data_IF_142146435328
#
_entry.id   IF_142146435328
#
_cell.length_a   1.000
_cell.length_b   1.000
_cell.length_c   1.000
_cell.angle_alpha   90.00
_cell.angle_beta   90.00
_cell.angle_gamma   90.00
#
_symmetry.space_group_name_H-M   'P 1'
#
loop_
_entity.id
_entity.type
_entity.pdbx_description
1 polymer ?
#
# COMPACT_ATOMS: atom_id res chain seq x y z
N UNK A 1 7.53 14.34 4.43
CA UNK A 1 8.19 13.26 3.35
C UNK A 1 8.23 13.23 1.81
N UNK A 2 9.43 13.40 1.20
CA UNK A 2 9.42 13.20 0.18
C UNK A 2 9.71 12.00 -0.51
N UNK A 3 8.92 11.58 -1.63
CA UNK A 3 9.38 10.02 -2.50
C UNK A 3 10.18 10.97 -3.89
N UNK A 4 11.28 9.94 -3.34
CA UNK A 4 11.81 9.45 -5.13
C UNK A 4 11.97 8.43 -5.80
N UNK A 5 11.80 8.88 -7.01
CA UNK A 5 11.44 7.93 -7.70
C UNK A 5 12.30 7.40 -9.10
N UNK A 6 13.69 6.63 -9.18
CA UNK A 6 14.15 7.05 -10.53
C UNK A 6 14.93 8.37 -11.11
N UNK A 7 15.63 8.72 -9.68
CA UNK A 7 16.20 10.47 -9.34
C UNK A 7 14.98 11.69 -9.62
N UNK A 8 13.72 11.60 -10.20
CA UNK A 8 12.76 12.12 -9.27
C UNK A 8 11.91 12.50 -8.07
N UNK A 9 11.97 13.63 -8.04
CA UNK A 9 11.62 13.99 -6.53
C UNK A 9 9.90 13.91 -7.04
N UNK A 10 9.00 13.31 -6.42
CA UNK A 10 7.72 13.91 -6.56
C UNK A 10 7.25 13.82 -4.96
N UNK A 11 6.16 14.90 -5.17
CA UNK A 11 5.40 15.21 -4.16
C UNK A 11 4.35 14.02 -3.40
N UNK A 12 4.12 13.41 -2.34
CA UNK A 12 3.03 12.26 -1.97
C UNK A 12 1.62 12.95 -2.27
N UNK A 13 1.30 14.56 -2.37
CA UNK A 13 0.27 14.79 -2.33
C UNK A 13 -0.30 15.13 -3.69
N UNK A 14 0.83 15.23 -4.56
CA UNK A 14 0.69 15.09 -6.31
C UNK A 14 0.08 13.80 -6.85
N UNK A 15 0.83 12.95 -5.91
CA UNK A 15 1.29 11.69 -7.09
C UNK A 15 -0.11 10.92 -6.20
N UNK A 16 -0.83 10.82 -5.18
CA UNK A 16 -1.70 10.06 -4.82
C UNK A 16 -2.75 10.79 -4.90
N UNK A 17 -4.02 10.61 -5.51
CA UNK A 17 -5.06 10.62 -5.28
C UNK A 17 -5.94 9.72 -4.29
N UNK A 18 -6.53 10.30 -3.57
CA UNK A 18 -7.26 10.27 -2.28
C UNK A 18 -8.77 10.03 -2.47
N UNK A 19 -9.46 8.76 -2.35
CA UNK A 19 -10.50 8.90 -2.84
C UNK A 19 -10.85 8.76 -1.30
N UNK A 20 -12.15 9.06 -0.95
CA UNK A 20 -13.12 8.56 0.02
C UNK A 20 -14.03 7.33 -0.09
N UNK A 21 -13.50 6.27 0.68
CA UNK A 21 -14.53 5.38 0.53
C UNK A 21 -15.44 4.78 2.02
N UNK A 22 -16.71 5.41 1.45
CA UNK A 22 -17.68 5.02 2.99
C UNK A 22 -17.29 6.47 4.26
N UNK A 23 -17.42 6.23 5.22
CA UNK A 23 -17.55 7.04 6.55
C UNK A 23 -16.38 7.45 6.91
N UNK A 24 -15.14 6.41 7.23
CA UNK A 24 -13.83 6.76 7.75
C UNK A 24 -12.63 6.17 6.99
N UNK A 25 -12.70 5.72 5.82
CA UNK A 25 -11.81 5.32 5.01
C UNK A 25 -11.37 5.73 3.91
N UNK A 26 -10.13 5.82 3.70
CA UNK A 26 -9.37 6.91 2.18
C UNK A 26 -8.87 5.84 2.04
N UNK A 27 -8.59 5.82 0.02
CA UNK A 27 -8.09 4.61 -0.39
C UNK A 27 -6.98 5.55 -1.47
N UNK A 28 -6.14 5.30 -1.56
CA UNK A 28 -5.00 6.07 -2.80
C UNK A 28 -4.52 5.57 -3.87
N UNK A 29 -4.79 6.56 -4.50
CA UNK A 29 -4.41 5.90 -5.81
C UNK A 29 -3.66 6.31 -6.79
N UNK A 30 -2.89 5.99 -7.25
CA UNK A 30 -1.33 6.11 -8.25
C UNK A 30 -1.76 5.72 -9.50
N UNK A 31 -0.86 6.33 -10.11
CA UNK A 31 -0.62 6.88 -11.93
C UNK A 31 0.89 5.51 -11.68
N UNK A 32 1.43 4.17 -12.17
CA UNK A 32 2.52 4.24 -12.07
C UNK A 32 3.44 4.07 -13.36
N UNK A 33 4.50 3.56 -13.77
CA UNK A 33 5.25 3.97 -14.70
C UNK A 33 5.07 3.55 -16.22
N UNK A 34 3.83 2.05 -15.74
CA UNK A 34 3.44 1.29 -17.24
C UNK A 34 1.99 2.13 -17.66
N UNK A 35 1.40 3.64 -17.07
CA UNK A 35 0.46 4.32 -17.12
C UNK A 35 -1.14 3.59 -16.68
N UNK A 36 -0.85 2.60 -15.98
CA UNK A 36 -2.11 2.23 -15.23
C UNK A 36 -1.93 2.74 -14.01
N UNK A 37 -3.29 2.79 -13.34
CA UNK A 37 -4.19 3.67 -12.56
C UNK A 37 -4.14 2.21 -11.32
N UNK A 38 -3.09 2.41 -10.13
CA UNK A 38 -3.82 1.28 -9.21
C UNK A 38 -4.07 1.86 -7.96
N UNK A 39 -4.74 0.87 -6.80
CA UNK A 39 -5.48 1.18 -5.87
C UNK A 39 -5.22 0.27 -4.74
N UNK A 40 -4.69 0.94 -3.93
CA UNK A 40 -4.52 0.57 -2.42
C UNK A 40 -5.96 0.35 -1.75
N UNK A 41 -6.08 -0.73 -0.52
CA UNK A 41 -6.92 -0.83 -0.29
C UNK A 41 -6.87 -1.34 1.07
N UNK A 42 -6.89 -0.41 2.02
CA UNK A 42 -6.14 -0.81 3.79
C UNK A 42 -7.59 -1.40 4.47
N UNK A 43 -7.02 -2.38 4.88
CA UNK A 43 -8.28 -2.82 6.36
C UNK A 43 -7.38 -2.86 7.50
N UNK A 44 -7.80 -3.36 8.83
CA UNK A 44 -7.73 -3.58 9.99
C UNK A 44 -6.24 -4.17 10.00
N UNK A 45 -5.91 -5.43 9.23
CA UNK A 45 -4.91 -6.05 9.68
C UNK A 45 -4.09 -6.82 8.34
N UNK A 46 -4.34 -5.70 7.22
CA UNK A 46 -3.67 -6.14 5.62
C UNK A 46 -3.94 -5.15 4.79
N UNK A 47 -3.34 -4.96 3.98
CA UNK A 47 -3.11 -4.05 2.72
C UNK A 47 -2.69 -5.00 1.68
N UNK A 48 -3.60 -4.25 0.28
CA UNK A 48 -3.98 -4.90 -0.97
C UNK A 48 -3.99 -3.92 -2.32
N UNK A 49 -3.01 -4.62 -2.71
CA UNK A 49 -3.07 -3.29 -3.93
C UNK A 49 -3.96 -3.92 -5.19
N UNK A 50 -4.36 -3.29 -5.95
CA UNK A 50 -4.79 -3.69 -7.03
C UNK A 50 -4.77 -2.70 -8.51
N UNK A 51 -4.90 -3.22 -9.37
CA UNK A 51 -5.24 -2.66 -10.88
C UNK A 51 -6.46 -1.93 -10.92
N UNK A 52 -6.61 -0.71 -10.84
CA UNK A 52 -8.22 0.74 -10.61
C UNK A 52 -8.77 0.32 -11.96
N UNK A 53 -9.24 -1.44 -12.22
CA UNK A 53 -9.77 -1.61 -13.42
C UNK A 53 -11.12 -2.52 -12.63
N UNK A 54 -12.13 -2.74 -13.70
CA UNK A 54 -13.21 -3.37 -13.36
C UNK A 54 -12.80 -5.18 -12.78
N UNK A 55 -11.96 -5.19 -13.56
CA UNK A 55 -11.06 -6.60 -13.22
C UNK A 55 -10.96 -6.44 -11.74
N UNK A 56 -10.45 -5.43 -11.14
CA UNK A 56 -9.34 -5.17 -9.88
C UNK A 56 -8.62 -6.59 -9.95
N UNK A 57 -7.79 -6.62 -10.40
CA UNK A 57 -6.23 -7.86 -10.47
C UNK A 57 -5.74 -7.57 -9.24
N UNK A 58 -4.91 -8.07 -8.44
CA UNK A 58 -5.04 -8.42 -7.37
C UNK A 58 -3.06 -7.94 -8.14
N UNK A 59 -2.62 -7.47 -7.72
CA UNK A 59 -0.84 -6.75 -7.51
C UNK A 59 0.09 -7.43 -6.73
N UNK A 60 -0.63 -6.50 -5.13
CA UNK A 60 0.64 -7.47 -3.62
C UNK A 60 -0.54 -7.16 -3.09
N UNK A 61 -0.20 -8.33 -1.73
CA UNK A 61 -1.07 -8.21 -0.22
C UNK A 61 -0.15 -7.92 0.79
N UNK A 62 -0.14 -7.35 1.63
CA UNK A 62 0.64 -7.41 2.81
C UNK A 62 0.00 -7.89 4.18
N UNK A 63 0.13 -8.58 4.45
CA UNK A 63 -0.13 -9.75 5.73
C UNK A 63 0.60 -9.32 6.92
N UNK A 64 0.05 -8.58 8.03
CA UNK A 64 0.79 -8.45 9.07
C UNK A 64 1.11 -9.79 10.11
N UNK A 65 2.17 -9.67 10.93
CA UNK A 65 2.35 -10.46 11.71
C UNK A 65 1.61 -11.48 12.36
N UNK A 66 1.46 -12.77 11.97
CA UNK A 66 0.34 -13.42 13.27
C UNK A 66 1.57 -13.93 14.68
N UNK A 67 0.34 -13.51 15.67
CA UNK A 67 1.41 -13.88 16.64
C UNK A 67 1.20 -15.66 17.13
N UNK A 68 0.68 -16.57 16.58
CA UNK A 68 -0.08 -17.98 16.52
C UNK A 68 -0.78 -18.03 17.45
N UNK A 69 -1.53 -18.97 17.02
CA UNK A 69 -2.96 -19.61 18.05
C UNK A 69 -2.90 -20.57 18.06
N UNK A 70 -3.57 -21.85 18.56
CA UNK A 70 -3.25 -23.17 18.74
C UNK A 70 -3.72 -23.67 17.43
N UNK A 71 -4.87 -23.07 16.37
CA UNK A 71 -5.15 -23.03 15.18
C UNK A 71 -4.23 -22.78 14.13
N UNK A 72 -3.51 -21.64 14.21
CA UNK A 72 -2.72 -20.81 12.98
C UNK A 72 -1.51 -20.91 13.66
N UNK A 73 -0.21 -21.12 13.06
CA UNK A 73 1.42 -20.72 12.99
C UNK A 73 1.34 -19.14 13.01
N UNK A 74 2.39 -18.72 14.25
CA UNK A 74 3.23 -17.88 13.88
C UNK A 74 4.12 -17.36 12.94
N UNK A 75 3.46 -16.42 11.82
CA UNK A 75 3.90 -15.93 10.56
C UNK A 75 4.59 -14.20 10.52
N UNK A 76 5.69 -14.29 9.82
CA UNK A 76 6.09 -13.07 10.19
C UNK A 76 5.13 -12.32 9.00
N UNK A 77 5.43 -10.56 9.44
CA UNK A 77 4.60 -9.72 8.16
C UNK A 77 5.71 -9.80 7.29
N UNK A 78 4.45 -10.22 6.16
CA UNK A 78 5.09 -10.22 4.75
C UNK A 78 4.91 -8.89 3.82
N UNK A 79 4.80 -8.62 2.41
CA UNK A 79 4.45 -8.36 1.12
C UNK A 79 4.74 -9.04 -0.09
N UNK A 80 3.63 -9.68 0.02
CA UNK A 80 3.65 -11.08 -0.88
C UNK A 80 3.30 -9.81 -2.57
N UNK A 81 3.69 -10.40 -3.62
CA UNK A 81 3.83 -9.59 -4.59
C UNK A 81 3.52 -10.74 -5.55
N UNK A 82 2.60 -10.36 -6.91
CA UNK A 82 2.29 -11.43 -7.87
C UNK A 82 3.08 -11.42 -8.82
N UNK A 83 3.84 -12.87 -9.61
CA UNK A 83 5.05 -12.53 -10.25
C UNK A 83 5.06 -11.79 -11.98
N UNK A 84 3.83 -11.57 -11.99
CA UNK A 84 3.02 -10.59 -13.39
C UNK A 84 3.58 -9.12 -13.19
N UNK A 85 3.72 -8.90 -11.40
CA UNK A 85 3.72 -7.27 -11.69
C UNK A 85 5.68 -7.18 -10.75
N UNK A 86 6.52 -8.28 -10.87
CA UNK A 86 7.45 -7.92 -10.54
C UNK A 86 8.61 -6.72 -11.32
N UNK A 87 7.73 -6.53 -12.75
CA UNK A 87 8.56 -5.63 -12.73
C UNK A 87 8.01 -3.92 -12.42
N UNK A 88 7.64 -3.74 -11.35
CA UNK A 88 6.91 -2.50 -10.72
C UNK A 88 7.50 -2.68 -9.03
N UNK A 89 8.32 -3.64 -8.58
CA UNK A 89 8.40 -3.26 -7.21
C UNK A 89 9.06 -2.65 -6.77
N UNK A 90 9.71 -2.04 -7.32
CA UNK A 90 10.34 -0.17 -6.40
C UNK A 90 8.75 0.71 -6.23
N UNK A 91 7.76 0.75 -7.00
CA UNK A 91 6.06 1.53 -7.37
C UNK A 91 5.88 0.94 -6.05
N UNK A 92 5.79 -0.41 -6.05
CA UNK A 92 5.03 -1.13 -5.08
C UNK A 92 5.58 -0.81 -3.55
N UNK A 93 6.93 -1.04 -3.62
CA UNK A 93 7.49 -0.76 -2.47
C UNK A 93 7.67 0.47 -1.39
N UNK A 94 7.52 1.48 -2.23
CA UNK A 94 7.61 2.57 -2.41
C UNK A 94 6.28 3.84 -1.79
N UNK A 95 5.35 2.96 -2.42
CA UNK A 95 4.09 3.09 -1.88
C UNK A 95 3.41 2.97 -0.90
N UNK A 96 3.96 1.39 -0.72
CA UNK A 96 3.28 0.69 0.80
C UNK A 96 4.11 1.43 1.95
N UNK A 97 5.38 1.77 1.90
CA UNK A 97 5.87 2.10 2.68
C UNK A 97 5.47 3.47 3.07
N UNK A 98 5.14 4.42 2.60
CA UNK A 98 4.58 5.43 2.37
C UNK A 98 3.56 5.85 3.15
N UNK A 99 2.10 4.92 2.62
CA UNK A 99 1.08 4.33 2.68
C UNK A 99 0.70 3.69 4.39
N UNK A 100 2.05 2.93 4.49
CA UNK A 100 1.92 2.60 6.32
C UNK A 100 2.26 3.29 7.07
N UNK A 101 3.44 4.03 6.74
CA UNK A 101 3.65 5.70 7.58
C UNK A 101 2.18 6.40 7.94
N UNK A 102 1.62 6.22 7.07
CA UNK A 102 0.22 7.81 6.86
C UNK A 102 -1.14 6.25 7.52
N UNK A 103 -1.02 5.51 7.85
CA UNK A 103 -1.64 4.51 8.70
C UNK A 103 -1.24 4.29 10.20
N UNK A 104 -0.21 4.08 10.16
CA UNK A 104 0.75 4.68 11.67
C UNK A 104 0.22 5.72 12.47
N UNK A 105 0.50 6.63 11.47
CA UNK A 105 -0.01 7.67 12.24
C UNK A 105 -1.35 8.35 12.28
N UNK A 106 -1.82 7.79 11.37
CA UNK A 106 -3.53 7.81 12.16
C UNK A 106 -3.70 7.33 13.40
N UNK A 107 -3.19 6.31 13.54
CA UNK A 107 -3.83 5.06 14.73
C UNK A 107 -3.38 5.61 16.22
N UNK A 108 -1.77 5.86 16.18
CA UNK A 108 -0.97 6.30 16.58
C UNK A 108 -0.26 7.74 16.22
N UNK A 109 -1.13 9.13 16.84
CA UNK A 109 -0.66 10.62 16.81
C UNK A 109 0.57 10.84 17.34
N UNK A 110 1.35 10.07 18.11
CA UNK A 110 2.45 10.30 19.18
C UNK A 110 3.69 9.92 18.13
N UNK A 111 4.22 9.28 17.20
CA UNK A 111 4.77 8.64 16.32
C UNK A 111 5.69 9.76 15.37
N UNK A 112 5.22 11.35 15.55
CA UNK A 112 5.46 11.77 14.35
C UNK A 112 7.25 12.38 14.22
N UNK A 113 8.04 11.94 15.50
CA UNK A 113 9.30 12.27 15.75
C UNK A 113 10.71 11.94 15.07
#
# INVERSE_FOLDING_TARGET
>A
MIIQFGGTEISPATFFRKEKVGVLNWEYIFTARDEKEYRWYFRMYSSTLKVNDDAATVVAEYKVSSVGVVSKPKRPASLEIQPEFEYMVDEIMVTFIYLEKIRRSQVDPTQQL
#
